data_IF_847070488328
#
_entry.id   IF_847070488328
#
_cell.length_a   1.000
_cell.length_b   1.000
_cell.length_c   1.000
_cell.angle_alpha   90.00
_cell.angle_beta   90.00
_cell.angle_gamma   90.00
#
_symmetry.space_group_name_H-M   'P 1'
#
loop_
_entity.id
_entity.type
_entity.pdbx_description
1 polymer ?
#
# COMPACT_ATOMS: atom_id res chain seq x y z
N UNK A 1 -20.19 13.57 10.65
CA UNK A 1 -20.43 12.89 11.91
C UNK A 1 -19.78 11.68 11.16
N UNK A 2 -19.02 10.90 12.02
CA UNK A 2 -18.56 10.20 11.00
C UNK A 2 -19.35 8.68 11.47
N UNK A 3 -19.55 7.67 10.26
CA UNK A 3 -20.58 6.73 10.42
C UNK A 3 -21.91 6.98 10.72
N UNK A 4 -22.40 7.99 9.77
CA UNK A 4 -24.14 8.40 9.89
C UNK A 4 -24.91 7.10 10.29
N UNK A 5 -24.80 6.52 9.67
CA UNK A 5 -25.48 4.85 9.42
C UNK A 5 -25.49 3.87 10.52
N UNK A 6 -24.31 4.01 11.18
CA UNK A 6 -24.60 3.21 12.73
C UNK A 6 -24.99 3.94 13.88
N UNK A 7 -25.62 2.97 14.18
CA UNK A 7 -26.81 3.20 14.92
C UNK A 7 -27.30 2.04 15.84
N UNK A 8 -27.67 1.83 17.30
CA UNK A 8 -28.04 0.84 18.18
C UNK A 8 -28.95 -0.02 17.64
N UNK A 9 -29.76 0.57 16.20
CA UNK A 9 -31.16 0.06 16.15
C UNK A 9 -30.57 -0.68 14.59
N UNK A 10 -29.43 -0.33 14.25
CA UNK A 10 -28.73 -0.85 12.85
C UNK A 10 -26.81 -1.41 13.44
N UNK A 11 -27.20 -2.60 14.03
CA UNK A 11 -26.08 -3.18 14.88
C UNK A 11 -25.46 -3.78 13.38
N UNK A 12 -25.41 -3.77 12.61
CA UNK A 12 -24.93 -4.56 11.01
C UNK A 12 -24.05 -3.51 10.74
N UNK A 13 -24.54 -1.82 10.95
CA UNK A 13 -23.73 -0.94 10.39
C UNK A 13 -22.34 -1.43 10.78
N UNK A 14 -20.96 -1.62 9.77
CA UNK A 14 -19.55 -2.09 10.30
C UNK A 14 -18.64 -1.15 10.57
N UNK A 15 -19.12 0.47 10.67
CA UNK A 15 -18.19 1.15 10.96
C UNK A 15 -17.65 1.49 9.45
N UNK A 16 -16.84 2.57 9.73
CA UNK A 16 -16.57 3.37 8.39
C UNK A 16 -15.39 4.33 8.44
N UNK A 17 -14.61 4.26 7.11
CA UNK A 17 -13.27 4.75 7.06
C UNK A 17 -12.83 5.96 8.68
N UNK A 18 -13.82 6.82 8.38
CA UNK A 18 -13.89 8.09 9.15
C UNK A 18 -13.77 7.41 10.82
N UNK A 19 -14.27 6.35 11.70
CA UNK A 19 -14.64 6.24 12.82
C UNK A 19 -13.27 5.14 12.82
N UNK A 20 -12.70 4.89 12.07
CA UNK A 20 -11.11 4.34 11.95
C UNK A 20 -9.92 5.19 12.31
N UNK A 21 -9.83 6.00 11.39
CA UNK A 21 -8.83 7.11 11.34
C UNK A 21 -9.03 8.25 12.67
N UNK A 22 -10.87 9.02 13.13
CA UNK A 22 -10.52 9.93 13.99
C UNK A 22 -9.59 9.49 15.66
N UNK A 23 -9.45 8.43 15.79
CA UNK A 23 -8.47 8.13 17.21
C UNK A 23 -7.39 8.02 16.62
N UNK A 24 -6.94 8.15 15.82
CA UNK A 24 -5.17 8.07 15.53
C UNK A 24 -4.52 8.85 16.12
N UNK A 25 -4.93 10.06 16.11
CA UNK A 25 -4.16 10.98 17.18
C UNK A 25 -3.83 11.26 18.85
N UNK A 26 -5.27 9.79 18.93
CA UNK A 26 -5.26 10.19 20.55
C UNK A 26 -4.20 8.83 21.06
N UNK A 27 -3.85 9.28 21.95
CA UNK A 27 -2.75 8.05 22.87
C UNK A 27 -3.27 7.13 23.25
N UNK A 28 -2.60 5.88 23.49
CA UNK A 28 -3.41 4.85 24.01
C UNK A 28 -4.82 4.28 23.55
N UNK A 29 -5.50 5.16 22.26
CA UNK A 29 -6.70 4.89 21.68
C UNK A 29 -6.77 3.09 21.52
N UNK A 30 -7.41 2.61 22.15
CA UNK A 30 -7.85 0.79 22.32
C UNK A 30 -8.98 0.53 20.88
N UNK A 31 -9.49 1.15 20.64
CA UNK A 31 -10.82 1.45 19.13
C UNK A 31 -11.05 2.63 18.21
N UNK A 32 -12.12 2.17 17.37
CA UNK A 32 -11.93 3.16 16.58
C UNK A 32 -13.32 3.90 17.25
N UNK A 33 -13.26 5.30 17.05
CA UNK A 33 -14.16 6.29 17.24
C UNK A 33 -15.84 6.05 17.54
N UNK A 34 -16.07 5.91 18.87
CA UNK A 34 -17.70 4.87 18.82
C UNK A 34 -18.70 5.80 19.75
N UNK A 35 -19.84 6.02 18.68
CA UNK A 35 -21.02 6.51 19.68
C UNK A 35 -20.97 5.37 21.47
N UNK A 36 -21.07 6.28 22.31
CA UNK A 36 -22.03 5.73 23.73
C UNK A 36 -23.36 6.08 23.62
N UNK A 37 -24.62 5.05 23.50
CA UNK A 37 -25.82 4.72 23.90
C UNK A 37 -26.26 4.24 24.98
N UNK A 38 -27.27 4.54 25.56
CA UNK A 38 -27.87 4.11 26.84
C UNK A 38 -29.30 4.06 27.25
N UNK A 39 -29.60 3.16 27.29
CA UNK A 39 -31.99 3.04 27.03
C UNK A 39 -31.72 2.78 28.96
N UNK A 40 -33.05 3.25 29.57
CA UNK A 40 -33.43 2.56 30.59
C UNK A 40 -34.01 1.27 30.22
N UNK A 41 -34.26 0.20 31.04
CA UNK A 41 -34.61 -1.06 31.52
C UNK A 41 -36.13 -0.99 32.08
N UNK A 42 -37.19 -1.38 32.15
CA UNK A 42 -38.04 -1.42 33.09
C UNK A 42 -38.09 -2.91 33.85
N UNK A 43 -38.81 -3.07 34.69
CA UNK A 43 -38.72 -4.28 35.76
C UNK A 43 -39.30 -5.34 34.72
N UNK A 44 -40.09 -5.12 33.94
CA UNK A 44 -40.09 -6.34 32.71
C UNK A 44 -39.14 -6.48 31.56
N UNK A 45 -38.38 -6.35 31.83
CA UNK A 45 -37.06 -6.17 30.49
C UNK A 45 -37.60 -5.36 29.51
N UNK A 46 -38.82 -4.18 29.78
CA UNK A 46 -39.55 -3.23 29.47
C UNK A 46 -38.34 -2.43 28.30
N UNK A 47 -37.80 -2.25 27.33
CA UNK A 47 -36.51 -1.06 27.08
C UNK A 47 -37.06 0.34 26.49
N UNK A 48 -36.56 1.60 26.88
CA UNK A 48 -37.19 2.48 26.53
C UNK A 48 -36.45 2.51 25.37
N UNK A 49 -36.26 4.05 25.13
CA UNK A 49 -35.51 4.35 23.75
C UNK A 49 -33.88 4.46 23.93
N UNK A 50 -33.03 4.44 22.63
CA UNK A 50 -31.72 4.67 23.14
C UNK A 50 -31.57 6.01 22.99
N UNK A 51 -30.80 6.46 24.10
CA UNK A 51 -30.28 7.79 24.20
C UNK A 51 -28.47 8.40 23.92
N UNK A 52 -28.32 9.17 22.82
CA UNK A 52 -27.03 9.42 23.00
C UNK A 52 -26.22 10.17 24.26
N UNK A 53 -25.36 9.10 24.41
CA UNK A 53 -24.86 10.03 25.94
C UNK A 53 -23.73 10.27 25.69
N UNK A 54 -22.69 10.07 24.03
CA UNK A 54 -21.62 11.05 24.22
C UNK A 54 -21.03 9.47 22.93
N UNK A 55 -19.32 10.50 22.73
CA UNK A 55 -17.77 9.42 21.65
C UNK A 55 -16.96 9.23 22.44
N UNK A 56 -15.96 7.70 22.11
CA UNK A 56 -15.35 7.76 22.91
C UNK A 56 -13.77 7.29 21.68
N UNK A 57 -13.13 7.07 21.96
CA UNK A 57 -11.49 6.06 21.42
C UNK A 57 -11.36 4.95 22.17
N UNK A 58 -12.04 4.91 23.45
CA UNK A 58 -11.92 3.38 24.24
C UNK A 58 -13.20 2.82 24.60
N UNK A 59 -13.97 2.26 23.93
CA UNK A 59 -15.00 1.80 23.72
C UNK A 59 -14.87 0.53 24.60
N UNK A 60 -13.94 -0.24 24.99
CA UNK A 60 -14.02 -1.33 26.04
C UNK A 60 -13.93 -0.64 27.51
N UNK A 61 -13.60 0.70 27.60
CA UNK A 61 -13.71 1.00 29.26
C UNK A 61 -15.54 1.51 28.69
N UNK A 62 -16.17 1.46 28.34
CA UNK A 62 -17.42 1.58 28.17
C UNK A 62 -18.45 0.63 29.34
N UNK A 63 -18.88 1.00 30.04
CA UNK A 63 -19.45 -0.20 31.36
C UNK A 63 -20.75 -0.87 30.46
N UNK A 64 -20.82 -2.28 30.72
CA UNK A 64 -21.67 -3.37 30.06
C UNK A 64 -21.72 -3.39 28.63
N UNK A 65 -20.34 -3.47 27.69
CA UNK A 65 -20.04 -3.59 26.40
C UNK A 65 -19.28 -4.76 26.49
N UNK A 66 -20.40 -5.77 26.06
CA UNK A 66 -19.56 -7.07 25.99
C UNK A 66 -18.23 -7.20 24.71
N UNK A 67 -16.99 -7.69 25.15
CA UNK A 67 -15.92 -7.52 24.72
C UNK A 67 -15.91 -8.60 23.48
N UNK A 68 -16.39 -7.67 22.12
CA UNK A 68 -16.90 -8.07 20.72
C UNK A 68 -16.21 -7.50 20.09
N UNK A 69 -15.04 -8.81 19.43
CA UNK A 69 -14.12 -8.07 18.21
C UNK A 69 -14.11 -6.80 17.22
N UNK A 70 -13.74 -5.88 17.21
CA UNK A 70 -13.86 -4.77 16.51
C UNK A 70 -12.98 -4.36 15.47
N UNK A 71 -12.84 -4.41 14.79
CA UNK A 71 -12.12 -3.38 13.06
C UNK A 71 -11.63 -2.58 13.84
N UNK A 72 -9.90 -2.45 14.00
CA UNK A 72 -9.08 -1.42 14.33
C UNK A 72 -8.45 -1.07 13.28
N UNK A 73 -7.73 0.12 13.02
CA UNK A 73 -6.42 0.21 11.99
C UNK A 73 -5.34 -0.33 11.94
N UNK A 74 -5.09 -1.15 13.24
CA UNK A 74 -3.99 -1.80 13.69
C UNK A 74 -3.98 -2.95 12.57
N UNK A 75 -5.38 -3.69 12.47
CA UNK A 75 -5.43 -4.65 12.04
C UNK A 75 -5.58 -4.62 10.29
N UNK A 76 -6.25 -3.56 10.31
CA UNK A 76 -6.24 -3.32 8.52
C UNK A 76 -4.39 -2.69 8.47
N UNK A 77 -3.50 -2.55 8.73
CA UNK A 77 -2.17 -2.61 8.71
C UNK A 77 -1.93 -3.56 8.60
N UNK A 78 -2.05 -4.36 9.64
CA UNK A 78 -1.34 -5.35 10.09
C UNK A 78 -1.82 -6.25 8.33
N UNK A 79 -3.04 -6.22 7.99
CA UNK A 79 -3.65 -6.65 7.09
C UNK A 79 -2.98 -6.31 5.14
N UNK A 80 -2.76 -4.89 5.27
CA UNK A 80 -1.59 -4.13 4.61
C UNK A 80 -0.71 -4.93 4.34
N UNK A 81 0.32 -5.00 5.66
CA UNK A 81 1.51 -5.41 5.64
C UNK A 81 1.68 -6.84 5.07
N UNK A 82 0.97 -7.91 5.21
CA UNK A 82 0.94 -8.82 4.99
C UNK A 82 -0.25 -9.18 3.30
N UNK A 83 0.23 -8.00 2.37
CA UNK A 83 -0.38 -7.89 0.66
C UNK A 83 0.51 -8.86 0.34
N UNK A 84 -0.07 -9.97 -0.45
CA UNK A 84 1.41 -10.45 -0.92
C UNK A 84 1.82 -9.45 -2.60
N UNK A 85 2.31 -7.89 -2.06
CA UNK A 85 2.61 -7.67 -3.78
C UNK A 85 2.98 -7.59 -4.16
N UNK A 86 2.61 -7.36 -5.93
CA UNK A 86 3.77 -7.82 -6.79
C UNK A 86 5.06 -6.53 -6.52
N UNK A 87 5.99 -7.19 -7.29
CA UNK A 87 7.23 -7.17 -7.30
C UNK A 87 7.84 -6.41 -8.58
N UNK A 88 8.13 -5.33 -8.58
CA UNK A 88 8.79 -4.26 -9.65
C UNK A 88 9.68 -5.20 -10.53
N UNK A 89 9.26 -5.51 -11.60
CA UNK A 89 10.15 -5.59 -12.63
C UNK A 89 11.14 -4.66 -13.70
N UNK A 90 12.24 -5.16 -14.23
CA UNK A 90 13.04 -3.95 -14.82
C UNK A 90 12.79 -4.69 -16.21
N UNK A 91 12.26 -3.77 -16.95
CA UNK A 91 12.88 -3.58 -18.32
C UNK A 91 14.20 -2.53 -18.71
N UNK A 92 15.31 -3.26 -19.16
CA UNK A 92 16.18 -3.09 -19.57
C UNK A 92 16.43 -2.50 -21.15
N UNK A 93 17.01 -1.76 -22.06
CA UNK A 93 17.14 -1.04 -23.31
C UNK A 93 18.65 -0.49 -23.61
N UNK A 94 19.71 -1.45 -24.55
CA UNK A 94 19.43 -2.19 -25.30
C UNK A 94 19.01 -3.64 -24.93
N UNK A 95 18.29 -4.38 -25.40
CA UNK A 95 17.74 -5.76 -25.15
C UNK A 95 18.56 -6.45 -25.03
N UNK A 96 17.99 -8.05 -24.18
CA UNK A 96 19.36 -8.63 -24.17
C UNK A 96 20.55 -8.35 -22.95
N UNK A 97 20.07 -7.68 -21.98
CA UNK A 97 21.12 -6.95 -21.07
C UNK A 97 22.83 -7.04 -21.35
N UNK A 98 22.60 -6.48 -22.22
CA UNK A 98 23.98 -5.97 -22.58
C UNK A 98 23.96 -4.61 -23.03
N UNK A 99 24.47 -3.64 -22.69
CA UNK A 99 25.01 -1.95 -23.06
C UNK A 99 26.84 -1.74 -23.46
N UNK A 100 26.39 -1.05 -23.91
CA UNK A 100 27.92 -0.35 -24.42
C UNK A 100 28.41 0.53 -23.09
N UNK A 101 29.56 0.68 -23.20
CA UNK A 101 30.52 1.87 -21.96
C UNK A 101 29.90 3.11 -22.76
N UNK A 102 29.73 3.99 -21.74
CA UNK A 102 29.58 5.24 -22.21
C UNK A 102 28.14 6.02 -22.48
N UNK A 103 27.30 4.85 -23.10
CA UNK A 103 26.21 4.70 -23.80
C UNK A 103 25.18 4.97 -22.94
N UNK A 104 24.08 5.30 -23.16
CA UNK A 104 22.92 5.45 -21.94
C UNK A 104 22.13 4.33 -22.31
N UNK A 105 21.98 3.34 -21.56
CA UNK A 105 21.11 2.29 -20.60
C UNK A 105 19.60 3.01 -20.24
N UNK A 106 19.05 2.53 -20.92
CA UNK A 106 17.45 2.83 -20.58
C UNK A 106 16.32 1.64 -19.72
N UNK A 107 16.01 2.22 -18.57
CA UNK A 107 14.87 1.04 -17.39
C UNK A 107 13.29 1.86 -17.71
N UNK A 108 12.96 0.69 -17.20
CA UNK A 108 11.90 0.93 -16.96
C UNK A 108 10.92 -0.16 -15.98
N UNK A 109 10.29 0.51 -15.27
CA UNK A 109 9.59 -0.51 -14.02
C UNK A 109 8.17 -0.79 -15.06
N UNK A 110 8.24 -2.44 -14.58
CA UNK A 110 6.88 -3.18 -15.13
C UNK A 110 6.16 -3.89 -13.59
N UNK A 111 4.64 -4.25 -13.80
CA UNK A 111 4.47 -5.38 -12.48
C UNK A 111 3.95 -6.44 -13.75
N UNK A 112 4.27 -7.30 -12.70
CA UNK A 112 3.76 -8.55 -13.63
C UNK A 112 2.64 -9.33 -13.10
N UNK A 113 1.87 -9.60 -13.41
CA UNK A 113 0.54 -10.25 -13.21
C UNK A 113 0.04 -10.96 -11.83
N UNK A 114 1.54 -11.36 -10.87
CA UNK A 114 1.57 -12.24 -10.28
C UNK A 114 1.84 -11.12 -8.76
N UNK A 115 0.77 -11.49 -7.99
CA UNK A 115 0.96 -10.45 -6.69
C UNK A 115 0.37 -9.07 -6.65
N UNK A 116 -0.25 -8.23 -6.15
CA UNK A 116 -1.14 -7.21 -6.37
C UNK A 116 -0.05 -5.63 -6.48
N UNK A 117 -0.84 -5.78 -7.67
CA UNK A 117 0.48 -4.42 -8.19
C UNK A 117 -0.18 -3.13 -7.64
N UNK A 118 0.19 -1.87 -7.70
CA UNK A 118 -0.26 -0.42 -7.46
C UNK A 118 -1.72 -0.38 -8.33
N UNK A 119 -2.51 -0.14 -7.45
CA UNK A 119 -3.97 0.51 -7.46
C UNK A 119 -4.93 -1.11 -7.71
N UNK A 120 -4.26 -2.12 -7.84
CA UNK A 120 -5.07 -3.54 -7.43
C UNK A 120 -6.23 -3.59 -6.79
N UNK A 121 -7.27 -3.79 -6.34
CA UNK A 121 -8.34 -4.45 -4.76
C UNK A 121 -7.81 -5.43 -4.64
N UNK A 122 -7.52 -6.07 -3.30
CA UNK A 122 -7.98 -6.84 -2.90
C UNK A 122 -8.76 -6.85 -1.82
N UNK A 123 -9.71 -7.72 -1.39
CA UNK A 123 -10.86 -7.97 -0.48
C UNK A 123 -10.16 -8.83 0.37
N UNK A 124 -10.62 -8.62 1.96
CA UNK A 124 -10.07 -9.42 2.92
C UNK A 124 -11.24 -9.45 3.82
N UNK A 125 -11.77 -10.69 4.29
CA UNK A 125 -12.58 -9.76 5.95
C UNK A 125 -11.97 -10.30 7.72
N UNK A 126 -11.99 -9.17 7.75
CA UNK A 126 -11.41 -8.61 9.25
C UNK A 126 -12.72 -8.63 10.40
N UNK A 127 -12.46 -9.81 11.66
CA UNK A 127 -13.30 -9.31 12.42
C UNK A 127 -14.90 -9.50 11.70
N UNK A 128 -15.00 -10.71 10.84
CA UNK A 128 -16.30 -10.31 10.02
C UNK A 128 -17.01 -9.36 9.18
N UNK A 129 -16.06 -8.09 8.95
CA UNK A 129 -15.95 -7.43 8.16
C UNK A 129 -15.54 -7.23 6.86
N UNK A 130 -16.10 -7.47 5.85
CA UNK A 130 -15.17 -6.75 4.48
C UNK A 130 -14.33 -5.45 4.45
N UNK A 131 -13.20 -6.08 4.07
CA UNK A 131 -12.14 -4.83 3.79
C UNK A 131 -11.19 -5.09 2.47
N UNK A 132 -11.57 -3.77 1.84
CA UNK A 132 -11.10 -3.56 0.36
C UNK A 132 -9.98 -3.45 0.56
N UNK A 133 -8.84 -3.50 0.24
CA UNK A 133 -7.22 -2.82 0.60
C UNK A 133 -6.54 -2.94 -1.25
N UNK A 134 -6.42 -1.35 -1.29
CA UNK A 134 -5.61 -1.07 -2.38
C UNK A 134 -4.14 -1.04 -2.46
N UNK A 135 -3.14 -0.98 -3.54
CA UNK A 135 -2.01 -0.47 -2.80
C UNK A 135 -1.80 0.84 -3.70
N UNK A 136 -1.01 1.19 -3.33
CA UNK A 136 -0.42 2.82 -4.12
C UNK A 136 0.97 2.75 -4.48
N UNK A 137 1.31 3.43 -5.78
CA UNK A 137 2.57 3.66 -5.78
C UNK A 137 3.23 4.89 -5.54
N UNK A 138 4.49 4.43 -4.57
CA UNK A 138 4.33 5.92 -3.98
C UNK A 138 5.92 7.00 -4.76
N UNK A 139 6.93 5.87 -5.19
CA UNK A 139 8.11 5.77 -5.71
C UNK A 139 8.81 5.19 -5.83
N UNK A 140 9.65 4.60 -6.56
CA UNK A 140 10.76 3.46 -7.16
C UNK A 140 12.39 4.41 -6.66
N UNK A 141 13.12 3.16 -6.47
CA UNK A 141 14.67 3.25 -6.01
C UNK A 141 15.05 2.63 -7.50
N UNK A 142 16.21 2.97 -8.27
CA UNK A 142 16.67 2.42 -9.37
C UNK A 142 18.46 2.24 -8.91
N UNK A 143 18.71 0.81 -8.59
CA UNK A 143 20.25 0.57 -8.06
C UNK A 143 20.43 -0.21 -9.39
N UNK A 144 21.80 0.67 -10.05
CA UNK A 144 22.59 0.15 -11.19
C UNK A 144 23.61 -0.52 -11.09
N UNK A 145 23.75 -0.91 -9.78
CA UNK A 145 24.70 -1.87 -9.86
C UNK A 145 26.59 -1.61 -9.45
N UNK A 146 26.97 -0.32 -9.90
CA UNK A 146 27.86 0.71 -10.06
C UNK A 146 28.46 0.92 -8.59
N UNK A 147 27.19 0.49 -7.94
CA UNK A 147 27.32 1.73 -6.69
C UNK A 147 26.36 3.27 -6.83
N UNK A 148 25.71 3.33 -8.33
CA UNK A 148 25.13 4.57 -8.23
C UNK A 148 23.53 4.42 -8.27
N UNK A 149 22.41 4.79 -7.67
CA UNK A 149 21.36 5.18 -7.97
C UNK A 149 20.45 6.01 -7.71
N UNK A 150 19.35 6.04 -8.23
CA UNK A 150 17.95 7.33 -8.66
C UNK A 150 17.10 6.65 -7.83
N UNK A 151 16.49 7.84 -7.28
CA UNK A 151 14.76 7.78 -6.95
C UNK A 151 14.41 8.61 -7.40
N UNK A 152 13.14 7.73 -7.45
CA UNK A 152 11.89 8.85 -8.55
C UNK A 152 10.55 8.09 -8.31
N UNK A 153 9.64 9.38 -8.83
CA UNK A 153 8.27 8.71 -9.03
C UNK A 153 8.05 8.26 -10.49
N UNK A 154 8.94 8.46 -11.65
CA UNK A 154 9.03 7.94 -13.09
C UNK A 154 9.12 6.86 -12.84
N UNK A 155 8.41 5.83 -14.00
CA UNK A 155 8.62 4.59 -14.09
C UNK A 155 9.67 4.19 -15.26
N UNK A 156 10.32 5.16 -15.83
CA UNK A 156 10.96 4.99 -16.84
C UNK A 156 10.65 5.29 -17.79
N UNK A 157 10.84 4.24 -18.97
CA UNK A 157 10.48 4.60 -20.16
C UNK A 157 11.56 3.96 -21.55
N UNK A 158 11.31 3.03 -22.18
CA UNK A 158 12.24 2.79 -23.50
C UNK A 158 12.57 3.95 -24.66
N UNK A 159 13.66 3.13 -25.06
CA UNK A 159 14.37 4.21 -25.85
C UNK A 159 13.41 4.95 -27.10
N UNK A 160 13.11 5.83 -27.99
CA UNK A 160 14.28 6.62 -27.19
C UNK A 160 13.95 7.86 -26.39
N UNK A 161 12.90 7.78 -25.97
CA UNK A 161 11.94 8.85 -24.60
C UNK A 161 12.27 8.37 -23.17
N UNK A 162 12.72 7.54 -22.57
CA UNK A 162 12.60 7.26 -21.27
C UNK A 162 13.52 8.20 -20.81
N UNK A 163 12.89 8.34 -19.58
CA UNK A 163 14.13 9.53 -18.82
C UNK A 163 15.13 8.66 -17.84
N UNK A 164 14.69 7.75 -17.18
CA UNK A 164 15.68 6.86 -16.51
C UNK A 164 16.73 6.17 -17.80
N UNK A 165 17.70 6.70 -17.65
CA UNK A 165 18.83 6.54 -17.92
C UNK A 165 20.18 6.43 -17.41
N UNK A 166 20.80 5.31 -17.79
CA UNK A 166 22.69 5.05 -16.82
C UNK A 166 23.81 4.80 -18.04
N UNK A 167 24.51 5.75 -17.69
CA UNK A 167 26.09 5.70 -18.50
C UNK A 167 27.15 4.74 -17.63
N UNK A 168 27.46 3.53 -18.19
CA UNK A 168 28.56 2.75 -17.59
C UNK A 168 30.02 3.63 -17.89
N UNK A 169 30.53 3.58 -16.94
CA UNK A 169 31.97 4.22 -17.44
C UNK A 169 33.45 2.90 -17.89
N UNK A 170 32.93 1.52 -16.84
CA UNK A 170 33.54 0.78 -17.31
C UNK A 170 33.25 -0.46 -17.64
N UNK A 171 33.84 -1.51 -18.56
CA UNK A 171 33.04 -2.68 -19.30
C UNK A 171 33.32 -3.47 -17.83
N UNK A 172 32.55 -4.34 -17.60
CA UNK A 172 32.28 -5.43 -16.72
C UNK A 172 30.84 -5.86 -16.63
N UNK A 173 30.58 -6.67 -15.51
CA UNK A 173 29.25 -7.12 -15.18
C UNK A 173 28.77 -6.65 -13.92
N UNK A 174 27.40 -6.34 -13.82
CA UNK A 174 27.00 -5.33 -12.84
C UNK A 174 25.41 -6.34 -12.49
N UNK A 175 25.11 -6.02 -11.13
CA UNK A 175 23.59 -6.44 -10.78
C UNK A 175 22.26 -5.34 -10.36
N UNK A 176 21.99 -4.62 -11.54
CA UNK A 176 20.74 -4.29 -11.71
C UNK A 176 19.23 -3.99 -10.93
N UNK A 177 18.72 -3.35 -10.22
CA UNK A 177 17.28 -4.17 -9.66
C UNK A 177 17.06 -2.48 -9.07
N UNK A 178 15.40 -2.66 -8.78
CA UNK A 178 14.34 -1.86 -8.24
C UNK A 178 14.26 -2.17 -6.85
N UNK A 179 13.41 -0.93 -5.97
CA UNK A 179 12.83 -1.37 -5.01
C UNK A 179 11.93 0.04 -5.25
N UNK A 180 10.58 -0.51 -5.33
CA UNK A 180 9.48 0.05 -5.21
C UNK A 180 8.72 0.08 -4.01
N UNK A 181 8.78 1.38 -3.55
CA UNK A 181 7.84 1.89 -2.34
C UNK A 181 6.07 1.74 -2.37
N UNK A 182 5.62 1.69 -1.63
CA UNK A 182 4.12 1.26 -1.73
C UNK A 182 3.60 2.03 -0.40
N UNK A 183 2.50 2.71 -0.81
CA UNK A 183 1.51 3.05 0.55
C UNK A 183 0.02 1.90 0.21
N UNK A 184 -0.54 2.18 0.71
CA UNK A 184 -1.84 1.50 0.83
C UNK A 184 -3.30 2.34 1.08
N UNK A 185 -4.30 1.76 0.30
CA UNK A 185 -5.76 2.52 0.99
C UNK A 185 -6.38 1.49 1.31
N UNK A 186 -7.61 2.24 2.15
CA UNK A 186 -8.77 0.65 2.27
C UNK A 186 -10.03 1.26 1.95
N UNK A 187 -10.55 0.29 2.52
CA UNK A 187 -12.49 0.90 2.59
C UNK A 187 -13.07 -0.21 2.97
N UNK A 188 -14.30 0.18 3.84
CA UNK A 188 -14.92 -0.67 4.21
C UNK A 188 -16.28 -1.07 3.72
N UNK A 189 -16.55 -2.40 3.76
CA UNK A 189 -18.24 -2.94 3.21
C UNK A 189 -18.32 -2.77 1.73
N UNK A 190 -16.92 -2.29 1.22
CA UNK A 190 -16.78 -2.60 -0.51
C UNK A 190 -17.53 -0.89 -0.56
N UNK A 191 -18.04 0.43 0.10
CA UNK A 191 -18.15 1.59 0.42
C UNK A 191 -17.67 2.47 0.57
N UNK A 192 -18.02 3.74 -0.18
CA UNK A 192 -17.80 4.76 0.71
C UNK A 192 -15.94 5.23 0.31
N UNK A 193 -15.30 5.98 0.81
CA UNK A 193 -14.29 6.73 0.26
C UNK A 193 -13.04 5.86 0.85
N UNK A 194 -11.87 5.78 -0.31
CA UNK A 194 -10.93 5.14 0.13
C UNK A 194 -9.81 6.34 0.85
N UNK A 195 -9.37 5.34 1.95
CA UNK A 195 -8.68 6.09 3.20
C UNK A 195 -7.36 5.29 3.09
N UNK A 196 -6.27 6.23 3.38
CA UNK A 196 -5.15 5.66 3.49
C UNK A 196 -4.57 5.48 4.47
N UNK A 197 -3.70 3.74 4.51
CA UNK A 197 -3.14 2.88 5.41
C UNK A 197 -2.13 3.86 6.04
N UNK A 198 -1.99 3.96 7.47
CA UNK A 198 -0.82 4.77 7.46
C UNK A 198 0.60 3.75 7.50
N UNK A 199 1.42 4.29 6.93
CA UNK A 199 2.96 4.93 6.26
C UNK A 199 3.55 3.45 4.98
N UNK A 200 4.44 3.32 4.62
CA UNK A 200 4.71 2.68 3.69
C UNK A 200 5.24 1.49 3.63
N UNK A 201 5.56 0.67 2.83
CA UNK A 201 6.42 -0.68 2.59
C UNK A 201 7.49 -0.35 0.88
N UNK A 202 8.55 -0.70 1.19
CA UNK A 202 9.61 -0.87 -0.05
C UNK A 202 9.64 -2.59 -0.21
N UNK A 203 9.35 -2.69 -1.16
CA UNK A 203 8.97 -3.93 -1.94
C UNK A 203 10.12 -4.08 -2.92
N UNK A 204 11.47 -5.10 -3.21
CA UNK A 204 12.39 -5.25 -3.79
C UNK A 204 12.10 -5.70 -4.80
N UNK A 205 12.40 -5.70 -6.20
CA UNK A 205 12.12 -6.90 -7.26
C UNK A 205 13.33 -7.70 -7.30
N UNK A 206 13.07 -8.27 -8.59
CA UNK A 206 14.36 -9.56 -8.93
C UNK A 206 15.87 -8.63 -9.06
N UNK A 207 16.83 -9.06 -8.56
CA UNK A 207 18.13 -8.36 -9.13
C UNK A 207 18.12 -8.78 -10.83
N UNK A 208 19.08 -8.13 -11.72
CA UNK A 208 19.18 -8.72 -12.92
C UNK A 208 20.60 -8.61 -13.51
N UNK A 209 21.19 -9.51 -14.09
CA UNK A 209 22.60 -9.36 -14.44
C UNK A 209 22.79 -8.41 -15.69
N UNK A 210 23.93 -7.65 -15.97
CA UNK A 210 23.27 -6.69 -16.66
C UNK A 210 25.59 -6.92 -17.57
N UNK A 211 25.60 -7.11 -18.95
CA UNK A 211 26.86 -7.06 -19.03
C UNK A 211 27.12 -5.90 -19.93
N UNK A 212 28.29 -4.81 -19.45
CA UNK A 212 28.78 -3.60 -20.11
C UNK A 212 30.28 -3.92 -20.79
N UNK A 213 29.87 -3.68 -22.44
CA UNK A 213 30.84 -4.19 -22.99
C UNK A 213 31.48 -3.21 -23.57
N UNK A 214 32.55 -2.86 -24.97
CA UNK A 214 33.18 -2.02 -25.33
C UNK A 214 32.97 -2.46 -26.98
N UNK A 215 32.36 -1.47 -27.73
CA UNK A 215 32.70 -1.66 -29.00
C UNK A 215 34.28 -1.23 -30.07
N UNK A 216 34.68 -2.18 -30.84
CA UNK A 216 35.71 -2.07 -31.63
C UNK A 216 35.09 -1.97 -32.75
N UNK A 217 35.89 -0.31 -33.25
CA UNK A 217 35.47 -0.31 -34.79
C UNK A 217 36.60 -0.83 -35.85
N UNK A 218 36.02 -1.30 -36.51
CA UNK A 218 37.02 -1.84 -37.67
C UNK A 218 36.57 -1.52 -38.96
N UNK A 219 37.39 -0.86 -39.92
CA UNK A 219 36.48 -0.86 -41.39
C UNK A 219 36.48 -1.90 -42.10
N UNK A 220 36.14 -2.26 -42.84
CA UNK A 220 35.95 -3.24 -44.00
C UNK A 220 35.86 -3.08 -45.27
N UNK A 221 37.04 -3.46 -45.97
CA UNK A 221 36.92 -2.81 -47.27
C UNK A 221 35.63 -3.72 -47.99
N UNK A 222 34.67 -3.61 -48.73
CA UNK A 222 33.57 -3.79 -49.85
C UNK A 222 34.53 -4.16 -50.96
#
# INVERSE_FOLDING_TARGET
MACPRSSPDNPNDYGCGSALTMCMQQVHATGPYSRVYRRLLGPDDTKGPWELVGSTCWPEKVPGTPAKPRLTIAMIKAAWTHTPFAKPTLSIQPVGNRTLVTLPTYFQVTWPATGNQPDEVRTVTLVGQRVDIKPTFKKVTYTFGDGTSATTTSLGGPYPTGDIKHAYNNPGSVSVSTTATYGGQFRIGGQGEWVDVPGTLPIAGPAQQLQIVTATNRLVNE
#
